data_IF_082718598179
#
_entry.id   IF_082718598179
#
_cell.length_a   1.000
_cell.length_b   1.000
_cell.length_c   1.000
_cell.angle_alpha   90.00
_cell.angle_beta   90.00
_cell.angle_gamma   90.00
#
_symmetry.space_group_name_H-M   'P 1'
#
loop_
_entity.id
_entity.type
_entity.pdbx_description
1 polymer ?
#
# COMPACT_ATOMS: atom_id res chain seq x y z
N UNK A 1 16.43 -0.01 -4.41
CA UNK A 1 15.00 -0.83 -4.76
C UNK A 1 14.56 -0.08 -6.09
N UNK A 2 13.82 -0.98 -7.04
CA UNK A 2 13.79 -0.52 -8.47
C UNK A 2 13.05 0.96 -9.00
N UNK A 3 12.32 1.75 -7.76
CA UNK A 3 11.99 2.94 -8.30
C UNK A 3 13.06 3.77 -8.37
N UNK A 4 14.20 3.59 -7.89
CA UNK A 4 15.38 4.60 -7.74
C UNK A 4 16.58 4.27 -9.04
N UNK A 5 15.54 3.82 -10.30
CA UNK A 5 16.57 3.50 -11.02
C UNK A 5 15.52 4.50 -12.41
N UNK A 6 16.14 5.42 -13.53
CA UNK A 6 15.17 5.77 -14.61
C UNK A 6 14.73 5.29 -15.31
N UNK A 7 13.62 5.46 -15.93
CA UNK A 7 12.79 4.02 -16.21
C UNK A 7 12.27 3.33 -15.35
N UNK A 8 12.66 2.59 -14.17
CA UNK A 8 12.21 1.36 -13.69
C UNK A 8 10.87 0.53 -13.70
N UNK A 9 9.79 1.90 -13.85
CA UNK A 9 8.36 1.55 -14.12
C UNK A 9 8.05 0.70 -15.42
N UNK A 10 9.24 1.17 -16.44
CA UNK A 10 8.77 0.67 -17.56
C UNK A 10 9.85 -0.45 -17.51
N UNK A 11 11.01 -0.47 -17.22
CA UNK A 11 11.94 -1.30 -17.01
C UNK A 11 10.45 -2.65 -16.46
N UNK A 12 10.11 -2.89 -15.68
CA UNK A 12 9.15 -3.32 -14.70
C UNK A 12 8.17 -4.09 -15.29
N UNK A 13 7.48 -3.20 -16.50
CA UNK A 13 6.67 -3.47 -17.05
C UNK A 13 6.65 -4.48 -18.35
N UNK A 14 7.63 -4.46 -18.93
CA UNK A 14 8.48 -4.75 -19.87
C UNK A 14 9.29 -5.89 -19.82
N UNK A 15 10.39 -6.52 -19.00
CA UNK A 15 10.86 -7.15 -18.77
C UNK A 15 10.31 -8.76 -18.36
N UNK A 16 10.67 -9.96 -18.50
CA UNK A 16 10.13 -10.89 -18.56
C UNK A 16 10.54 -10.86 -16.40
N UNK A 17 9.98 -12.32 -15.93
CA UNK A 17 9.80 -12.52 -14.99
C UNK A 17 11.89 -12.59 -14.48
N UNK A 18 11.65 -13.90 -15.42
CA UNK A 18 13.47 -14.49 -15.50
C UNK A 18 14.16 -13.20 -15.37
N UNK A 19 14.26 -12.13 -16.05
CA UNK A 19 15.12 -11.22 -15.94
C UNK A 19 15.12 -10.59 -14.32
N UNK A 20 14.15 -10.83 -13.82
CA UNK A 20 14.04 -9.90 -12.16
C UNK A 20 14.42 -11.44 -11.34
N UNK A 21 14.33 -12.00 -11.77
CA UNK A 21 14.86 -14.07 -11.05
C UNK A 21 16.48 -13.63 -11.01
N UNK A 22 17.03 -13.13 -12.34
CA UNK A 22 18.76 -13.63 -12.27
C UNK A 22 19.11 -11.95 -11.63
N UNK A 23 18.59 -11.02 -11.48
CA UNK A 23 18.78 -9.88 -10.69
C UNK A 23 18.87 -10.23 -9.39
N UNK A 24 18.05 -10.44 -8.31
CA UNK A 24 17.75 -10.75 -7.55
C UNK A 24 18.70 -11.88 -6.99
N UNK A 25 18.69 -12.62 -7.55
CA UNK A 25 19.44 -13.79 -7.23
C UNK A 25 20.97 -13.39 -7.37
N UNK A 26 21.38 -12.14 -8.28
CA UNK A 26 22.80 -11.96 -8.38
C UNK A 26 23.12 -10.72 -7.31
N UNK A 27 22.19 -10.30 -6.68
CA UNK A 27 22.20 -9.37 -5.68
C UNK A 27 22.35 -9.83 -4.37
N UNK A 28 21.45 -10.75 -4.00
CA UNK A 28 21.51 -11.21 -3.00
C UNK A 28 22.74 -12.45 -2.29
N UNK A 29 23.30 -13.04 -3.49
CA UNK A 29 24.27 -13.79 -4.13
C UNK A 29 25.57 -13.27 -3.05
N UNK A 30 25.53 -11.66 -3.55
CA UNK A 30 27.11 -11.09 -2.30
C UNK A 30 26.89 -11.66 -1.07
N UNK A 31 25.68 -11.61 -0.61
CA UNK A 31 25.42 -12.10 1.61
C UNK A 31 25.79 -13.37 1.15
N UNK A 32 24.85 -14.28 0.23
CA UNK A 32 24.89 -15.57 0.44
C UNK A 32 25.16 -16.49 -0.64
N UNK A 33 26.81 -16.92 -0.81
CA UNK A 33 27.14 -17.26 -2.04
C UNK A 33 26.57 -18.46 -2.84
N UNK A 34 26.12 -19.06 -2.24
CA UNK A 34 25.43 -21.05 -2.10
C UNK A 34 23.81 -20.47 -2.67
N UNK A 35 23.28 -19.37 -2.38
CA UNK A 35 22.23 -19.08 -2.96
C UNK A 35 21.30 -19.80 -3.51
N UNK A 36 22.13 -19.16 -5.06
CA UNK A 36 21.93 -19.97 -6.00
C UNK A 36 21.59 -21.34 -6.41
N UNK A 37 22.72 -22.02 -5.97
CA UNK A 37 22.39 -23.62 -5.74
C UNK A 37 21.56 -23.64 -4.91
N UNK A 38 20.65 -23.94 -3.66
CA UNK A 38 19.68 -23.95 -3.27
C UNK A 38 18.69 -23.40 -3.26
N UNK A 39 19.05 -22.42 -4.23
CA UNK A 39 17.28 -21.67 -4.22
C UNK A 39 16.45 -22.99 -5.49
N UNK A 40 15.19 -23.51 -4.28
CA UNK A 40 14.41 -24.54 -5.56
C UNK A 40 13.21 -24.15 -6.06
N UNK A 41 12.55 -22.90 -5.50
CA UNK A 41 11.30 -22.08 -6.13
C UNK A 41 11.87 -20.71 -5.80
N UNK A 42 11.36 -19.83 -6.92
CA UNK A 42 10.89 -18.13 -7.04
C UNK A 42 9.85 -17.99 -7.59
N UNK A 43 8.77 -17.02 -6.96
CA UNK A 43 7.15 -16.74 -7.34
C UNK A 43 8.01 -15.01 -7.34
N UNK A 44 7.16 -14.88 -8.64
CA UNK A 44 7.26 -13.20 -8.54
C UNK A 44 6.16 -12.50 -9.20
N UNK A 45 5.81 -11.14 -8.17
CA UNK A 45 4.69 -11.01 -8.79
C UNK A 45 4.66 -9.39 -9.01
N UNK A 46 4.45 -8.80 -10.14
CA UNK A 46 4.30 -7.24 -10.65
C UNK A 46 2.73 -6.80 -10.15
N UNK A 47 3.15 -5.98 -9.05
CA UNK A 47 2.47 -4.96 -8.55
C UNK A 47 2.17 -3.50 -9.29
N UNK A 48 1.29 -3.22 -10.06
CA UNK A 48 1.46 -2.39 -10.43
C UNK A 48 0.92 -0.55 -9.64
N UNK A 49 0.60 -0.81 -8.39
CA UNK A 49 0.13 -0.12 -7.46
C UNK A 49 0.41 -1.13 -6.28
N UNK A 50 1.44 -0.80 -5.44
CA UNK A 50 1.75 -1.83 -4.39
C UNK A 50 1.29 -0.49 -3.21
N UNK A 51 1.77 0.18 -2.37
CA UNK A 51 1.72 1.06 -1.03
C UNK A 51 1.44 2.26 -1.63
N UNK A 52 0.74 3.59 -1.06
CA UNK A 52 0.73 4.47 -1.45
C UNK A 52 2.53 5.18 -1.16
N UNK A 53 2.62 6.18 -2.09
CA UNK A 53 4.11 6.52 -1.83
C UNK A 53 3.95 8.35 -1.43
N UNK A 54 3.59 8.25 -0.32
CA UNK A 54 3.37 9.94 0.47
C UNK A 54 4.43 10.97 -0.18
N UNK A 55 4.08 11.98 -0.93
CA UNK A 55 4.84 12.88 -1.39
C UNK A 55 5.02 14.11 -0.63
N UNK A 56 5.91 14.82 0.10
CA UNK A 56 5.57 16.26 1.00
C UNK A 56 3.95 16.34 0.61
N UNK A 57 3.67 16.99 2.05
CA UNK A 57 2.02 17.66 1.72
C UNK A 57 0.80 16.49 1.90
N UNK A 58 1.10 14.98 1.35
CA UNK A 58 0.07 14.47 1.28
C UNK A 58 -0.53 13.91 2.70
N UNK A 59 0.04 14.20 3.97
CA UNK A 59 -0.85 13.95 5.31
C UNK A 59 -1.12 15.39 5.02
N UNK A 60 -1.34 16.25 5.48
CA UNK A 60 -1.86 17.45 5.37
C UNK A 60 -3.10 17.45 4.63
N UNK A 61 -3.37 16.97 3.39
CA UNK A 61 -4.17 16.32 2.39
C UNK A 61 -4.90 15.14 3.29
N UNK A 62 -4.93 14.58 3.48
CA UNK A 62 -5.39 13.41 3.78
C UNK A 62 -6.31 13.81 5.59
N UNK A 63 -5.38 14.61 6.34
CA UNK A 63 -5.97 14.92 7.74
C UNK A 63 -7.01 15.76 7.43
N UNK A 64 -6.87 16.74 6.52
CA UNK A 64 -8.33 17.83 5.55
C UNK A 64 -9.02 16.94 5.46
N UNK A 65 -9.19 16.26 4.47
CA UNK A 65 -10.06 15.67 4.23
C UNK A 65 -10.70 14.56 5.05
N UNK A 66 -10.16 14.16 5.72
CA UNK A 66 -10.46 13.73 7.39
C UNK A 66 -11.66 14.32 8.42
N UNK A 67 -11.12 15.63 8.05
CA UNK A 67 -11.88 16.42 9.92
C UNK A 67 -12.88 16.51 8.75
N UNK A 68 -13.06 16.89 7.49
CA UNK A 68 -14.36 17.17 6.56
C UNK A 68 -15.07 15.77 6.78
N UNK A 69 -15.14 14.73 7.14
CA UNK A 69 -15.44 13.70 7.32
C UNK A 69 -16.47 13.69 8.83
N UNK A 70 -17.68 13.28 9.10
CA UNK A 70 -18.60 13.56 9.93
C UNK A 70 -18.37 12.29 11.00
N UNK A 71 -18.37 12.47 12.20
CA UNK A 71 -17.70 11.51 12.87
C UNK A 71 -19.58 11.09 13.50
N UNK A 72 -19.50 10.13 12.58
CA UNK A 72 -21.03 9.05 13.28
C UNK A 72 -20.46 7.99 14.35
N UNK A 73 -21.18 8.15 15.40
CA UNK A 73 -21.18 7.17 16.64
C UNK A 73 -20.07 6.13 16.52
N UNK A 74 -18.53 6.54 16.45
CA UNK A 74 -18.36 5.75 16.04
C UNK A 74 -17.44 5.27 17.72
N UNK A 75 -16.90 3.82 17.73
CA UNK A 75 -16.46 3.15 18.87
C UNK A 75 -14.53 3.90 19.02
N UNK A 76 -14.45 4.30 17.69
CA UNK A 76 -12.99 4.31 17.70
C UNK A 76 -12.77 6.31 17.52
N UNK A 77 -11.72 6.81 18.10
CA UNK A 77 -11.32 8.08 17.86
C UNK A 77 -11.09 8.41 16.38
N UNK A 78 -11.06 7.58 15.43
CA UNK A 78 -10.74 7.97 13.77
C UNK A 78 -12.90 7.84 13.35
N UNK A 79 -13.25 8.96 12.99
CA UNK A 79 -14.24 9.12 12.42
C UNK A 79 -14.44 9.04 11.01
N UNK A 80 -15.58 7.52 10.31
CA UNK A 80 -15.43 7.02 9.20
C UNK A 80 -16.12 8.06 8.11
N UNK A 81 -15.03 8.46 7.06
CA UNK A 81 -15.23 8.84 5.76
C UNK A 81 -16.16 8.48 4.80
N UNK A 82 -18.12 9.07 5.54
CA UNK A 82 -19.41 9.06 4.71
C UNK A 82 -19.36 10.31 4.02
N UNK A 83 -20.12 9.98 2.67
CA UNK A 83 -20.39 10.63 1.54
C UNK A 83 -22.13 11.23 2.13
N UNK A 84 -22.52 12.52 1.71
CA UNK A 84 -23.17 13.41 2.12
C UNK A 84 -24.42 12.78 1.37
N UNK A 85 -24.17 12.72 -0.13
CA UNK A 85 -25.19 11.98 -1.30
C UNK A 85 -24.93 10.58 -1.23
N UNK A 86 -24.29 9.87 -0.59
CA UNK A 86 -24.03 8.69 -0.72
C UNK A 86 -23.89 7.83 1.00
N UNK A 87 -24.84 7.95 1.71
CA UNK A 87 -24.87 7.87 3.21
C UNK A 87 -24.33 6.38 3.49
N UNK A 88 -24.91 5.20 2.86
CA UNK A 88 -24.54 4.34 2.96
C UNK A 88 -22.96 3.92 2.17
N UNK A 89 -21.76 4.50 2.04
CA UNK A 89 -20.79 4.57 1.57
C UNK A 89 -19.49 4.84 2.44
N UNK A 90 -18.70 4.10 2.91
CA UNK A 90 -17.55 4.75 3.43
C UNK A 90 -16.60 3.95 3.11
N UNK A 91 -15.45 4.96 3.60
CA UNK A 91 -13.89 4.69 2.92
C UNK A 91 -13.44 3.90 4.28
N UNK A 92 -12.29 3.10 3.87
CA UNK A 92 -11.59 2.20 5.15
C UNK A 92 -10.42 1.82 4.51
N UNK A 93 -9.88 2.18 3.30
CA UNK A 93 -8.51 1.64 2.87
C UNK A 93 -6.90 2.27 3.45
N UNK A 94 -6.29 1.64 3.52
CA UNK A 94 -4.76 1.90 3.88
C UNK A 94 -4.31 3.12 3.59
N UNK A 95 -4.71 3.46 2.07
CA UNK A 95 -3.85 4.74 1.90
C UNK A 95 -4.33 6.19 2.64
N UNK A 96 -5.62 5.54 3.55
CA UNK A 96 -6.70 6.67 3.89
C UNK A 96 -6.14 7.34 4.82
N UNK A 97 -5.26 6.36 5.77
CA UNK A 97 -4.18 6.76 6.42
C UNK A 97 -3.24 7.96 6.36
N UNK A 98 -2.86 7.71 5.21
CA UNK A 98 -1.78 8.62 4.78
C UNK A 98 -0.39 8.11 4.58
N UNK A 99 -0.45 6.96 4.61
CA UNK A 99 0.85 5.87 4.96
C UNK A 99 0.17 4.23 4.79
N UNK A 100 0.99 3.76 3.92
CA UNK A 100 0.33 2.16 3.99
C UNK A 100 0.93 0.91 5.58
N UNK A 101 0.18 0.97 6.66
CA UNK A 101 0.32 -0.22 7.07
C UNK A 101 -0.78 -0.51 8.13
N UNK A 102 -1.11 -2.06 8.21
CA UNK A 102 -2.04 -2.74 8.26
C UNK A 102 -3.03 -2.53 9.66
N UNK A 103 -2.26 -1.75 10.64
CA UNK A 103 -2.92 -1.50 12.18
C UNK A 103 -3.65 -0.61 11.72
N UNK A 104 -3.88 0.75 10.63
CA UNK A 104 -4.57 2.18 10.36
C UNK A 104 -5.06 1.64 9.29
N UNK A 105 -5.36 0.58 8.13
CA UNK A 105 -5.88 -0.37 7.73
C UNK A 105 -7.40 -0.87 8.04
N UNK A 106 -7.01 -1.76 9.23
CA UNK A 106 -7.73 -2.23 9.93
C UNK A 106 -8.66 -1.44 10.69
N UNK A 107 -8.14 -1.07 11.82
CA UNK A 107 -8.47 0.50 12.34
C UNK A 107 -9.84 0.96 11.98
N UNK A 108 -9.49 1.53 10.19
CA UNK A 108 -10.63 2.10 9.69
C UNK A 108 -11.39 1.59 8.93
N UNK A 109 -11.40 -0.05 8.99
CA UNK A 109 -12.16 -0.75 8.64
C UNK A 109 -13.38 -0.91 9.95
N UNK A 110 -13.04 -1.20 10.56
CA UNK A 110 -13.73 -1.40 12.29
C UNK A 110 -14.64 -0.48 12.51
N UNK A 111 -13.83 1.19 11.88
CA UNK A 111 -14.91 2.27 12.17
C UNK A 111 -15.81 2.41 10.86
N UNK A 112 -15.37 2.00 9.93
CA UNK A 112 -16.35 1.81 8.81
C UNK A 112 -17.36 1.03 8.77
N UNK A 113 -17.07 -0.29 9.41
CA UNK A 113 -17.90 -1.19 10.04
C UNK A 113 -19.14 -0.66 10.50
N UNK A 114 -18.77 -0.27 11.18
CA UNK A 114 -19.53 0.52 12.86
C UNK A 114 -20.26 0.94 12.76
N UNK A 115 -19.94 2.00 11.80
CA UNK A 115 -20.92 3.52 11.46
C UNK A 115 -21.79 3.46 10.30
N UNK A 116 -21.83 1.79 9.48
CA UNK A 116 -22.66 1.52 8.48
C UNK A 116 -23.79 0.24 9.05
N UNK A 117 -23.53 -0.25 10.44
CA UNK A 117 -24.21 -1.44 10.83
C UNK A 117 -25.73 -0.85 11.49
#
# INVERSE_FOLDING_TARGET
ALGDVPGGRAQLLRQPWTHWRDAILAELGAAHPDMIEKTERIDIVRYGHAMAVPVPGALAQVTRARAAARAGGARTEVAPLIFDDAPRLAFAHADWSGYSIFEEAFTLGDAAGAALA
#
